data_IF_213846642999
#
_entry.id   IF_213846642999
#
_cell.length_a   1.000
_cell.length_b   1.000
_cell.length_c   1.000
_cell.angle_alpha   90.00
_cell.angle_beta   90.00
_cell.angle_gamma   90.00
#
_symmetry.space_group_name_H-M   'P 1'
#
loop_
_entity.id
_entity.type
_entity.pdbx_description
1 polymer ?
#
# COMPACT_ATOMS: atom_id res chain seq x y z
N UNK A 1 -1.24 10.29 -13.49
CA UNK A 1 -2.11 9.23 -12.88
C UNK A 1 -3.09 8.18 -13.69
N UNK A 2 -4.09 8.76 -14.06
CA UNK A 2 -5.50 8.52 -14.40
C UNK A 2 -4.94 7.45 -15.42
N UNK A 3 -4.11 7.49 -16.65
CA UNK A 3 -3.85 6.95 -17.71
C UNK A 3 -3.00 5.52 -16.99
N UNK A 4 -2.23 5.31 -16.33
CA UNK A 4 -2.03 4.04 -15.88
C UNK A 4 -2.74 2.91 -14.91
N UNK A 5 -3.75 3.78 -14.50
CA UNK A 5 -4.94 3.23 -13.77
C UNK A 5 -5.84 2.47 -14.84
N UNK A 6 -6.07 3.34 -16.13
CA UNK A 6 -6.86 3.09 -17.15
C UNK A 6 -6.40 1.94 -18.11
N UNK A 7 -4.92 1.92 -17.89
CA UNK A 7 -3.75 0.58 -18.33
C UNK A 7 -4.14 -0.44 -17.54
N UNK A 8 -3.82 -0.70 -16.24
CA UNK A 8 -4.04 -1.39 -14.91
C UNK A 8 -5.20 -2.09 -15.14
N UNK A 9 -6.41 -1.55 -15.30
CA UNK A 9 -7.41 -2.13 -15.74
C UNK A 9 -8.24 -2.46 -16.99
N UNK A 10 -7.61 -2.78 -17.78
CA UNK A 10 -6.95 -3.00 -19.68
C UNK A 10 -8.80 -2.21 -20.06
N UNK A 11 -8.69 -0.92 -19.80
CA UNK A 11 -9.77 0.25 -20.20
C UNK A 11 -9.95 -0.03 -21.70
N UNK A 12 -10.90 -0.70 -22.06
CA UNK A 12 -10.83 -0.43 -23.95
C UNK A 12 -11.43 0.70 -24.44
N UNK A 13 -11.72 1.83 -24.17
CA UNK A 13 -12.02 3.00 -24.21
C UNK A 13 -11.05 3.36 -24.61
N UNK A 14 -9.78 3.50 -23.58
CA UNK A 14 -8.72 4.06 -23.43
C UNK A 14 -7.92 3.23 -24.71
N UNK A 15 -7.68 2.20 -24.59
CA UNK A 15 -6.90 1.27 -25.90
C UNK A 15 -7.58 2.19 -27.36
N UNK A 16 -8.84 2.31 -27.50
CA UNK A 16 -9.37 2.68 -28.54
C UNK A 16 -9.55 4.19 -29.11
N UNK A 17 -9.59 4.84 -28.01
CA UNK A 17 -8.87 5.99 -28.15
C UNK A 17 -7.21 5.97 -28.38
N UNK A 18 -6.31 5.56 -27.90
CA UNK A 18 -4.85 5.87 -28.22
C UNK A 18 -4.58 4.99 -29.38
N UNK A 19 -4.86 3.85 -29.88
CA UNK A 19 -4.73 2.44 -30.87
C UNK A 19 -6.31 2.77 -31.90
N UNK A 20 -6.41 4.18 -32.80
CA UNK A 20 -8.07 4.06 -33.03
C UNK A 20 -7.79 2.73 -34.56
N UNK A 21 -6.64 2.91 -34.98
CA UNK A 21 -6.22 1.53 -36.28
C UNK A 21 -6.61 0.06 -35.81
N UNK A 22 -5.67 -0.35 -34.92
CA UNK A 22 -5.96 -1.55 -34.35
C UNK A 22 -7.30 -2.33 -33.49
N UNK A 23 -8.01 -0.48 -32.94
CA UNK A 23 -9.49 -0.99 -32.38
C UNK A 23 -10.73 -1.50 -33.51
N UNK A 24 -10.07 -1.25 -34.97
CA UNK A 24 -10.98 -2.14 -35.96
C UNK A 24 -10.86 -3.21 -36.33
N UNK A 25 -9.57 -3.52 -35.95
CA UNK A 25 -9.31 -5.07 -36.12
C UNK A 25 -9.66 -5.90 -35.20
N UNK A 26 -9.14 -5.50 -34.03
CA UNK A 26 -9.36 -6.02 -32.95
C UNK A 26 -10.07 -5.72 -31.99
N UNK A 27 -10.63 -5.56 -30.52
CA UNK A 27 -11.34 -5.61 -29.12
C UNK A 27 -10.19 -5.76 -28.18
N UNK A 28 -9.87 -7.16 -28.38
CA UNK A 28 -9.08 -7.33 -27.19
C UNK A 28 -7.55 -6.65 -26.31
N UNK A 29 -8.15 -6.51 -25.34
CA UNK A 29 -7.01 -5.99 -24.29
C UNK A 29 -6.49 -6.69 -23.56
N UNK A 30 -4.76 -7.05 -23.87
CA UNK A 30 -3.87 -7.96 -23.01
C UNK A 30 -4.22 -7.44 -21.25
N UNK A 31 -4.35 -8.23 -20.15
CA UNK A 31 -4.35 -7.62 -18.51
C UNK A 31 -3.25 -8.22 -18.15
N UNK A 32 -1.52 -8.19 -19.03
CA UNK A 32 -0.79 -8.87 -18.40
C UNK A 32 0.02 -7.92 -17.42
N UNK A 33 -0.48 -6.38 -17.66
CA UNK A 33 0.15 -5.51 -16.33
C UNK A 33 -0.88 -5.77 -15.09
N UNK A 34 -2.36 -6.13 -15.58
CA UNK A 34 -3.18 -6.20 -13.70
C UNK A 34 -2.39 -7.77 -13.66
N UNK A 35 -2.36 -8.52 -14.17
CA UNK A 35 -1.61 -10.11 -14.06
C UNK A 35 -0.36 -9.64 -13.12
N UNK A 36 0.66 -9.25 -14.10
CA UNK A 36 1.89 -8.82 -13.33
C UNK A 36 2.10 -8.18 -12.39
N UNK A 37 1.06 -7.41 -11.66
CA UNK A 37 1.11 -6.17 -10.93
C UNK A 37 0.68 -7.14 -9.18
N UNK A 38 -0.80 -8.27 -9.68
CA UNK A 38 -1.47 -8.82 -8.73
C UNK A 38 -0.47 -10.02 -8.37
N UNK A 39 0.37 -10.69 -9.27
CA UNK A 39 1.67 -11.37 -8.75
C UNK A 39 2.56 -10.93 -7.94
N UNK A 40 3.10 -9.39 -8.13
CA UNK A 40 4.22 -9.17 -7.31
C UNK A 40 3.66 -8.82 -6.13
N UNK A 41 2.52 -7.86 -5.73
CA UNK A 41 1.68 -7.62 -4.59
C UNK A 41 2.28 -8.50 -3.70
N UNK A 42 1.30 -10.13 -3.35
CA UNK A 42 1.96 -11.00 -2.62
C UNK A 42 2.95 -11.07 -1.86
N UNK A 43 4.16 -11.36 -3.10
CA UNK A 43 5.45 -11.40 -2.49
C UNK A 43 6.26 -10.13 -1.74
N UNK A 44 5.47 -9.12 -2.39
CA UNK A 44 6.38 -8.03 -1.21
C UNK A 44 5.31 -7.72 -0.36
N UNK A 45 4.38 -7.94 0.39
CA UNK A 45 3.21 -7.95 1.11
C UNK A 45 4.12 -9.03 2.66
N UNK A 46 4.51 -10.37 2.00
CA UNK A 46 5.47 -11.24 2.66
C UNK A 46 6.37 -10.09 3.30
N UNK A 47 7.23 -9.68 2.33
CA UNK A 47 8.36 -9.02 3.10
C UNK A 47 7.87 -8.19 4.47
N UNK A 48 6.92 -7.44 4.48
CA UNK A 48 6.32 -6.09 5.23
C UNK A 48 5.84 -7.04 6.09
N UNK A 49 5.20 -7.96 6.33
CA UNK A 49 4.15 -8.39 7.15
C UNK A 49 4.78 -10.00 7.73
N UNK A 50 6.12 -10.96 7.32
CA UNK A 50 6.58 -12.00 7.30
C UNK A 50 7.58 -11.89 8.97
N UNK A 51 7.46 -11.11 9.61
CA UNK A 51 7.84 -11.21 11.04
C UNK A 51 6.84 -10.98 11.59
N UNK A 52 7.11 -10.90 13.10
CA UNK A 52 6.16 -10.85 14.24
C UNK A 52 6.44 -9.69 14.78
N UNK A 53 7.18 -8.24 14.19
CA UNK A 53 7.42 -6.89 14.58
C UNK A 53 7.12 -6.42 13.22
N UNK A 54 6.07 -5.09 13.42
CA UNK A 54 6.35 -4.56 11.81
C UNK A 54 6.87 -3.70 11.53
N UNK A 55 7.82 -3.00 13.45
CA UNK A 55 8.61 -1.61 13.31
C UNK A 55 9.42 -2.52 14.43
N UNK A 56 10.80 -2.00 14.19
CA UNK A 56 11.63 -2.28 15.15
C UNK A 56 12.06 -0.84 15.47
N UNK A 57 12.10 -0.57 16.92
CA UNK A 57 12.55 0.56 17.64
C UNK A 57 13.84 0.17 19.09
N UNK A 58 15.07 0.74 18.87
CA UNK A 58 16.04 0.20 19.74
C UNK A 58 16.66 1.54 19.95
N UNK A 59 16.77 1.14 21.43
CA UNK A 59 17.43 2.56 22.48
C UNK A 59 18.57 3.52 21.76
N UNK A 60 19.10 4.78 22.32
CA UNK A 60 20.10 5.27 21.57
C UNK A 60 21.35 5.20 22.67
N UNK A 61 20.97 5.02 24.33
CA UNK A 61 21.69 4.28 25.27
C UNK A 61 20.86 3.01 25.87
N UNK A 62 22.18 2.45 26.17
CA UNK A 62 21.16 1.12 27.25
C UNK A 62 20.34 1.24 28.50
N UNK A 63 20.10 2.77 28.96
CA UNK A 63 19.39 3.12 29.86
C UNK A 63 17.64 2.92 28.88
N UNK A 64 17.77 3.42 27.89
CA UNK A 64 16.29 3.42 26.70
C UNK A 64 16.15 2.23 26.40
N UNK A 65 16.80 1.01 26.27
CA UNK A 65 16.36 -0.15 25.86
C UNK A 65 14.99 -0.73 26.15
N UNK A 66 14.79 -0.50 27.40
CA UNK A 66 13.25 -1.13 27.92
C UNK A 66 12.71 -0.35 28.05
N UNK A 67 12.58 1.28 27.85
CA UNK A 67 11.32 2.08 26.93
C UNK A 67 11.29 1.58 25.14
N UNK A 68 12.32 1.58 24.78
CA UNK A 68 12.00 0.91 23.65
C UNK A 68 11.77 0.15 23.47
N UNK A 69 12.09 -0.96 23.93
CA UNK A 69 10.66 -2.10 23.62
C UNK A 69 9.27 -1.85 24.23
N UNK A 70 8.67 -0.96 24.73
CA UNK A 70 7.88 -0.68 25.71
C UNK A 70 7.05 -0.20 24.29
N UNK A 71 8.02 0.80 23.89
CA UNK A 71 7.24 1.64 22.69
C UNK A 71 7.18 0.77 21.51
N UNK A 72 8.08 -0.17 20.85
CA UNK A 72 7.77 -1.30 20.08
C UNK A 72 6.32 -2.20 20.21
N UNK A 73 6.29 -2.35 21.44
CA UNK A 73 4.59 -3.24 21.55
C UNK A 73 4.01 -2.26 21.46
N UNK A 74 3.44 -1.11 21.79
CA UNK A 74 2.63 -0.41 22.08
C UNK A 74 2.47 0.00 20.55
N UNK A 75 2.98 0.37 19.39
CA UNK A 75 3.46 1.03 18.28
C UNK A 75 2.54 -0.25 17.76
N UNK A 76 3.41 -1.39 17.85
CA UNK A 76 2.77 -2.43 16.35
C UNK A 76 1.17 -3.12 17.01
N UNK A 77 1.39 -2.80 18.58
CA UNK A 77 -0.59 -3.33 19.16
C UNK A 77 -1.19 -2.36 18.52
N UNK A 78 -1.14 -0.85 17.82
CA UNK A 78 -1.64 0.66 17.21
C UNK A 78 -1.91 0.00 16.11
N UNK A 79 -0.70 -0.09 15.46
CA UNK A 79 -0.62 -0.73 13.75
C UNK A 79 -1.85 -1.90 13.49
N UNK A 80 -1.15 -2.96 14.32
CA UNK A 80 -2.05 -4.45 14.34
C UNK A 80 -3.66 -4.37 14.23
N UNK A 81 -3.61 -3.70 15.82
CA UNK A 81 -5.53 -4.17 16.41
C UNK A 81 -5.78 -2.72 16.20
N UNK A 82 -5.25 -1.55 15.96
CA UNK A 82 -6.60 -0.43 16.12
C UNK A 82 -6.80 -0.01 14.74
N UNK A 83 -5.12 0.18 13.84
CA UNK A 83 -5.29 0.50 12.68
C UNK A 83 -5.59 -0.18 11.46
N UNK A 84 -5.83 -1.40 11.15
CA UNK A 84 -5.84 -1.98 10.43
C UNK A 84 -5.17 -1.94 9.22
N UNK A 85 -3.48 -1.72 9.88
CA UNK A 85 -2.05 -1.63 9.09
C UNK A 85 -2.32 -2.44 7.81
N UNK A 86 -2.80 -3.84 7.84
CA UNK A 86 -2.31 -4.69 6.28
C UNK A 86 -3.20 -3.99 5.34
N UNK A 87 -4.51 -3.93 5.76
CA UNK A 87 -5.62 -3.60 4.21
C UNK A 87 -4.52 -2.01 3.57
N UNK A 88 -4.52 -1.24 4.77
CA UNK A 88 -3.57 0.25 4.29
C UNK A 88 -2.37 -0.21 3.61
N UNK A 89 -1.08 -0.76 3.99
CA UNK A 89 -0.40 -1.63 3.17
C UNK A 89 -0.17 -2.09 1.79
N UNK A 90 -1.29 -2.55 2.07
CA UNK A 90 -1.87 -3.72 1.16
C UNK A 90 -2.14 -2.65 -0.59
N UNK A 91 -2.76 -1.68 -0.30
CA UNK A 91 -3.49 -0.61 -0.92
C UNK A 91 -2.14 0.37 -1.40
N UNK A 92 -1.45 1.06 -0.30
CA UNK A 92 -0.29 1.60 -0.58
C UNK A 92 0.48 1.09 -1.63
N UNK A 93 0.62 -0.26 -1.38
CA UNK A 93 2.23 -1.23 -2.30
C UNK A 93 0.97 -1.52 -3.52
N UNK A 94 -0.11 -1.21 -3.56
CA UNK A 94 -0.45 -1.58 -4.85
C UNK A 94 -0.83 -0.40 -5.86
N UNK A 95 -1.29 1.12 -5.04
CA UNK A 95 -0.84 2.26 -5.73
C UNK A 95 0.75 2.52 -6.33
N UNK A 96 1.36 2.17 -5.66
CA UNK A 96 2.75 2.61 -6.06
C UNK A 96 3.28 1.16 -6.93
N UNK A 97 2.56 0.01 -7.31
CA UNK A 97 3.28 -0.83 -8.37
C UNK A 97 2.36 -0.25 -9.37
N UNK A 98 1.15 0.75 -9.68
CA UNK A 98 0.08 1.04 -10.54
C UNK A 98 0.94 2.41 -10.99
N UNK A 99 1.06 3.33 -10.30
CA UNK A 99 1.72 4.82 -10.20
C UNK A 99 2.98 5.04 -10.50
N UNK A 100 3.65 3.94 -9.63
CA UNK A 100 5.41 4.09 -9.10
C UNK A 100 5.53 5.19 -8.21
N UNK A 101 4.30 5.62 -7.65
CA UNK A 101 4.65 6.20 -5.99
C UNK A 101 3.21 5.91 -5.55
N UNK A 102 3.53 5.81 -3.75
CA UNK A 102 2.83 5.07 -2.92
C UNK A 102 2.91 6.65 -1.71
N UNK A 103 1.54 7.44 -1.47
CA UNK A 103 2.06 7.80 -0.67
C UNK A 103 1.38 7.36 0.81
N UNK A 104 1.71 7.68 2.04
CA UNK A 104 0.68 7.52 3.16
C UNK A 104 0.46 8.23 4.22
N UNK A 105 -0.60 8.82 4.68
CA UNK A 105 -0.28 10.16 5.21
C UNK A 105 -0.77 9.54 6.89
N UNK A 106 0.55 10.16 7.64
CA UNK A 106 0.04 9.75 9.15
C UNK A 106 0.13 10.53 9.76
N UNK A 107 -1.15 10.96 10.70
CA UNK A 107 -1.24 11.98 11.70
C UNK A 107 -1.77 11.66 12.84
N UNK A 108 -1.95 12.30 13.69
CA UNK A 108 -2.90 12.33 15.44
C UNK A 108 -3.69 12.53 15.36
N UNK A 109 -4.76 12.24 15.57
CA UNK A 109 -6.47 12.62 15.39
C UNK A 109 -6.47 13.02 17.03
N UNK A 110 -6.81 13.73 17.45
CA UNK A 110 -7.63 14.68 18.96
C UNK A 110 -9.01 13.95 19.37
N UNK A 111 -10.02 14.14 18.02
CA UNK A 111 -11.20 14.38 18.15
C UNK A 111 -11.55 12.90 18.13
N UNK A 112 -11.06 11.51 17.70
CA UNK A 112 -11.80 10.53 17.74
C UNK A 112 -11.16 10.21 19.47
N UNK A 113 -10.91 10.53 19.98
CA UNK A 113 -10.08 10.07 21.31
C UNK A 113 -9.64 8.72 21.52
N UNK A 114 -8.57 8.51 21.62
CA UNK A 114 -7.70 7.47 21.48
C UNK A 114 -7.62 6.94 20.33
N UNK A 115 -8.45 7.20 19.30
CA UNK A 115 -8.29 5.89 17.76
C UNK A 115 -7.16 6.94 17.44
N UNK A 116 -6.27 5.40 16.95
CA UNK A 116 -5.16 6.09 16.54
C UNK A 116 -4.67 5.88 15.15
N UNK A 117 -4.08 6.73 15.06
CA UNK A 117 -3.70 7.68 13.34
C UNK A 117 -4.20 6.29 12.22
N UNK A 118 -5.35 7.28 11.46
CA UNK A 118 -5.92 6.81 10.12
C UNK A 118 -4.99 7.67 9.30
N UNK A 119 -4.55 6.04 8.10
CA UNK A 119 -3.66 6.38 6.81
C UNK A 119 -4.59 6.50 6.49
N UNK A 120 -4.38 8.07 5.87
CA UNK A 120 -5.99 8.20 4.66
C UNK A 120 -4.74 7.91 3.53
N UNK A 121 -5.44 6.81 2.20
CA UNK A 121 -4.78 6.76 0.96
C UNK A 121 -5.59 8.03 0.23
N UNK A 122 -4.95 9.06 -0.26
CA UNK A 122 -5.57 9.91 -1.34
C UNK A 122 -4.88 9.77 -3.22
#
# INVERSE_FOLDING_TARGET
MKERYQIYFADKEYYKRMFPKLSKTSSVVSTDVTDTIEWALPSLMKVFTGGDDVISISGVDASDDHNAEIMQDLISFQLQRQNHFFPILYNWMKDALITGLGVVKCYWDREEGYEPVQCVLN
#
